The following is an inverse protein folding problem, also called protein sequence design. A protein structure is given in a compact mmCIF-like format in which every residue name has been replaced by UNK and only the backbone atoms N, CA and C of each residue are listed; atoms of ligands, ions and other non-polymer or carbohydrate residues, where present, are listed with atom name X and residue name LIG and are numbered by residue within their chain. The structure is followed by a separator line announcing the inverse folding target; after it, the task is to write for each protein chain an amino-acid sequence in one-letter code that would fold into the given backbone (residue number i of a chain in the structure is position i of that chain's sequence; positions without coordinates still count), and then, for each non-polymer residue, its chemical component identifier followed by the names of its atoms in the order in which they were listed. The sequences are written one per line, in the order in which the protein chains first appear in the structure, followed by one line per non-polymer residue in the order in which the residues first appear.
data_IF_499033036737
#
_entry.id   IF_499033036737
#
_cell.length_a   1.000
_cell.length_b   1.000
_cell.length_c   1.000
_cell.angle_alpha   90.00
_cell.angle_beta   90.00
_cell.angle_gamma   90.00
#
_symmetry.space_group_name_H-M   'P 1'
#
loop_
_entity.id
_entity.type
_entity.pdbx_description
1 polymer ?
#
# COMPACT_ATOMS: atom_id res chain seq x y z
N UNK A 1 20.51 14.88 -6.49
CA UNK A 1 20.03 14.88 -8.16
C UNK A 1 18.66 14.24 -7.60
N UNK A 2 18.45 13.07 -7.24
CA UNK A 2 16.76 12.26 -7.39
C UNK A 2 15.81 12.76 -6.42
N UNK A 3 16.25 13.28 -4.97
CA UNK A 3 15.01 14.24 -4.02
C UNK A 3 14.58 15.39 -5.15
N UNK A 4 15.67 16.31 -5.58
CA UNK A 4 15.09 17.74 -6.30
C UNK A 4 14.75 16.90 -7.52
N UNK A 5 14.57 15.98 -8.31
CA UNK A 5 13.57 15.85 -9.58
C UNK A 5 12.56 14.98 -9.10
N UNK A 6 12.45 14.28 -8.00
CA UNK A 6 10.79 13.87 -7.79
C UNK A 6 10.19 15.46 -6.80
N UNK A 7 10.93 16.07 -5.90
CA UNK A 7 10.16 17.54 -5.53
C UNK A 7 10.24 18.60 -6.38
N UNK A 8 10.30 18.07 -7.97
CA UNK A 8 9.75 19.45 -8.92
C UNK A 8 8.70 20.12 -8.43
N UNK A 9 8.29 21.06 -8.03
CA UNK A 9 6.95 22.15 -7.97
C UNK A 9 6.21 22.36 -9.33
N UNK A 10 6.55 22.02 -10.34
CA UNK A 10 6.03 21.66 -11.52
C UNK A 10 5.74 20.10 -12.01
N UNK A 11 4.65 19.74 -11.64
CA UNK A 11 4.06 18.58 -11.82
C UNK A 11 4.88 18.03 -13.50
N UNK A 12 4.91 18.73 -14.54
CA UNK A 12 5.75 18.71 -15.62
C UNK A 12 7.24 18.54 -15.99
N UNK A 13 7.66 18.95 -14.59
CA UNK A 13 9.08 18.75 -14.57
C UNK A 13 9.53 17.46 -13.83
N UNK A 14 8.61 17.07 -13.01
CA UNK A 14 8.80 15.68 -12.04
C UNK A 14 9.49 14.53 -12.82
N UNK A 15 10.29 13.89 -12.31
CA UNK A 15 10.63 12.37 -13.20
C UNK A 15 9.09 11.83 -12.61
N UNK A 16 9.49 10.91 -13.36
CA UNK A 16 7.97 10.11 -13.67
C UNK A 16 6.71 10.71 -13.87
N UNK A 17 6.48 12.36 -14.10
CA UNK A 17 5.09 12.88 -14.60
C UNK A 17 4.90 12.75 -16.18
N UNK A 18 6.16 12.14 -17.40
CA UNK A 18 6.51 12.42 -18.14
C UNK A 18 5.73 10.88 -18.97
N UNK A 19 6.31 10.77 -20.36
CA UNK A 19 5.69 9.92 -21.55
C UNK A 19 6.75 7.96 -20.85
N UNK A 20 7.81 8.49 -20.04
CA UNK A 20 8.62 7.88 -19.78
C UNK A 20 8.01 7.13 -18.03
N UNK A 21 7.65 7.63 -17.79
CA UNK A 21 6.87 7.39 -16.29
C UNK A 21 8.14 6.67 -15.06
N UNK A 22 7.53 5.96 -14.59
CA UNK A 22 8.34 4.83 -14.02
C UNK A 22 9.04 4.30 -14.51
N UNK A 23 9.16 4.08 -15.59
CA UNK A 23 10.78 3.85 -16.76
C UNK A 23 12.44 5.26 -16.37
N UNK A 24 11.53 6.03 -16.01
CA UNK A 24 12.65 7.26 -16.28
C UNK A 24 13.37 7.42 -14.78
N UNK A 25 11.96 7.17 -13.96
CA UNK A 25 12.72 6.91 -12.63
C UNK A 25 13.96 5.67 -12.10
N UNK A 26 13.49 4.90 -12.53
CA UNK A 26 13.79 3.65 -12.66
C UNK A 26 15.65 3.40 -13.05
N UNK A 27 15.37 4.25 -14.36
CA UNK A 27 16.69 4.53 -15.29
C UNK A 27 17.83 5.31 -14.32
N UNK A 28 17.19 5.99 -13.44
CA UNK A 28 17.85 6.91 -12.11
C UNK A 28 18.98 6.46 -11.99
N UNK A 29 20.54 7.28 -11.91
CA UNK A 29 21.61 6.61 -11.59
C UNK A 29 21.89 6.01 -9.51
N UNK A 30 20.71 6.65 -8.85
CA UNK A 30 20.48 5.74 -7.71
C UNK A 30 19.85 4.78 -7.87
N UNK A 31 19.38 4.11 -8.65
CA UNK A 31 18.76 2.96 -8.38
C UNK A 31 19.67 1.98 -9.17
N UNK A 32 21.09 2.10 -10.15
CA UNK A 32 21.40 1.19 -10.74
C UNK A 32 21.94 -0.03 -10.44
N UNK A 33 21.27 0.07 -9.32
CA UNK A 33 21.96 -1.59 -8.16
C UNK A 33 21.02 -2.39 -8.27
N UNK A 34 19.25 -2.05 -8.48
CA UNK A 34 18.31 -2.66 -8.20
C UNK A 34 18.04 -3.34 -9.81
N UNK A 35 18.20 -4.81 -9.51
CA UNK A 35 17.14 -5.61 -10.44
C UNK A 35 15.65 -5.18 -10.22
N UNK A 36 15.15 -4.89 -11.02
CA UNK A 36 13.52 -4.45 -11.30
C UNK A 36 12.54 -5.55 -11.21
N UNK A 37 13.07 -6.87 -11.78
CA UNK A 37 13.01 -7.77 -12.58
C UNK A 37 12.52 -9.00 -10.97
N UNK A 38 13.50 -8.68 -10.23
CA UNK A 38 14.04 -9.43 -9.19
C UNK A 38 13.19 -8.71 -7.89
N UNK A 39 13.50 -7.41 -7.75
CA UNK A 39 12.31 -6.64 -6.82
C UNK A 39 11.21 -7.53 -6.86
N UNK A 40 10.18 -7.33 -8.16
CA UNK A 40 8.74 -7.50 -8.33
C UNK A 40 8.54 -9.05 -7.93
N UNK A 41 9.84 -9.74 -8.27
CA UNK A 41 9.78 -11.14 -7.93
C UNK A 41 10.05 -11.64 -6.29
N UNK A 42 10.13 -10.40 -5.35
CA UNK A 42 10.86 -10.75 -4.40
C UNK A 42 11.66 -11.55 -3.81
N UNK A 43 12.99 -11.66 -4.89
CA UNK A 43 14.10 -12.29 -4.58
C UNK A 43 15.21 -11.17 -4.37
N UNK A 44 14.91 -10.32 -4.08
CA UNK A 44 15.72 -9.49 -3.59
C UNK A 44 15.63 -9.55 -1.79
N UNK A 45 16.96 -9.71 -1.51
CA UNK A 45 16.58 -9.40 0.41
C UNK A 45 16.28 -8.28 1.01
N UNK A 46 15.15 -8.36 1.81
CA UNK A 46 15.22 -6.55 2.54
C UNK A 46 16.44 -5.87 3.47
N UNK A 47 16.68 -5.05 3.15
CA UNK A 47 17.68 -4.60 3.86
C UNK A 47 17.03 -4.54 5.42
N UNK A 48 16.30 -4.35 5.68
CA UNK A 48 15.53 -4.64 7.58
C UNK A 48 14.31 -5.69 7.31
N UNK A 49 14.55 -7.05 8.04
CA UNK A 49 13.33 -7.82 8.84
C UNK A 49 12.86 -7.20 9.73
N UNK A 50 11.23 -6.27 10.56
CA UNK A 50 11.18 -6.81 11.92
C UNK A 50 11.02 -7.67 12.49
N UNK A 51 11.60 -7.57 13.91
CA UNK A 51 11.72 -8.73 14.69
C UNK A 51 10.04 -9.21 15.09
N UNK A 52 9.85 -10.33 15.18
CA UNK A 52 8.63 -10.79 15.79
C UNK A 52 8.78 -11.62 16.80
N UNK A 53 8.42 -11.69 17.54
CA UNK A 53 8.25 -12.62 18.66
C UNK A 53 7.25 -13.14 18.64
N UNK A 54 6.00 -13.88 17.89
CA UNK A 54 4.89 -14.69 18.00
C UNK A 54 4.01 -14.07 16.69
N UNK A 55 3.16 -14.68 15.83
CA UNK A 55 2.29 -14.76 15.17
C UNK A 55 1.44 -13.72 15.77
N UNK A 56 1.13 -13.49 16.60
CA UNK A 56 0.26 -12.50 17.06
C UNK A 56 0.92 -10.96 17.64
N UNK A 57 2.56 -11.02 17.23
CA UNK A 57 3.45 -9.69 17.32
C UNK A 57 2.40 -8.61 17.14
N UNK A 58 2.13 -7.34 17.83
CA UNK A 58 1.55 -6.24 17.96
C UNK A 58 2.94 -5.76 18.21
N UNK A 59 3.51 -5.29 18.65
CA UNK A 59 5.25 -4.76 18.87
C UNK A 59 5.46 -3.80 17.73
N UNK A 60 4.99 -3.19 16.46
CA UNK A 60 4.95 -2.75 15.57
C UNK A 60 3.82 -1.94 15.30
N UNK A 61 2.69 -1.85 15.99
CA UNK A 61 1.71 -1.42 16.34
C UNK A 61 1.78 -0.04 17.39
N UNK A 62 1.05 0.83 16.46
CA UNK A 62 0.80 2.27 17.63
C UNK A 62 0.23 1.55 19.05
N UNK A 63 0.62 1.54 20.30
CA UNK A 63 -0.42 0.94 21.13
C UNK A 63 -1.49 1.48 21.39
N UNK A 64 -1.68 2.84 21.32
CA UNK A 64 -3.06 3.55 21.24
C UNK A 64 -4.42 2.44 20.62
N UNK A 65 -4.01 1.49 19.87
CA UNK A 65 -5.26 0.93 19.07
C UNK A 65 -5.15 -0.35 19.66
N UNK A 66 -3.87 -1.54 20.06
CA UNK A 66 -3.81 -2.64 20.68
C UNK A 66 -4.48 -2.17 22.29
N UNK A 67 -4.37 -0.88 22.73
CA UNK A 67 -4.69 -1.01 24.13
C UNK A 67 -6.45 -0.76 23.98
N UNK A 68 -6.88 -0.80 22.72
CA UNK A 68 -8.72 -0.40 22.70
C UNK A 68 -9.39 -1.47 22.56
N UNK A 69 -10.21 -1.93 23.09
CA UNK A 69 -11.03 -3.34 22.99
C UNK A 69 -11.61 -2.93 21.58
N UNK A 70 -11.54 -4.10 20.53
CA UNK A 70 -12.04 -4.34 19.26
C UNK A 70 -13.57 -4.49 19.00
N UNK A 71 -14.04 -3.39 19.79
CA UNK A 71 -15.47 -3.58 19.18
C UNK A 71 -16.11 -2.36 18.36
N UNK A 72 -16.88 -2.71 17.49
CA UNK A 72 -17.41 -1.93 16.75
C UNK A 72 -18.32 -0.47 16.90
N UNK A 73 -18.34 0.17 16.84
CA UNK A 73 -19.12 1.66 17.38
C UNK A 73 -20.16 1.15 17.35
N UNK A 74 -21.35 1.42 18.20
CA UNK A 74 -22.27 1.58 18.44
C UNK A 74 -23.40 2.51 17.14
N UNK A 75 -24.02 1.73 16.04
CA UNK A 75 -25.43 2.34 15.18
C UNK A 75 -26.56 1.94 15.43
N UNK A 76 -27.30 3.14 15.71
CA UNK A 76 -28.63 3.15 15.83
C UNK A 76 -29.43 3.22 14.26
N UNK A 77 -28.75 3.54 13.62
CA UNK A 77 -29.06 4.09 11.96
C UNK A 77 -29.83 3.08 11.31
N UNK A 78 -31.18 2.94 10.86
CA UNK A 78 -31.48 2.04 9.92
C UNK A 78 -31.04 2.69 8.49
N UNK A 79 -30.63 2.63 7.45
CA UNK A 79 -30.45 2.90 5.96
C UNK A 79 -31.68 3.10 5.54
N UNK A 80 -31.81 3.68 4.95
CA UNK A 80 -32.91 4.40 3.69
C UNK A 80 -32.77 2.45 2.27
N UNK A 81 -33.91 2.67 1.83
CA UNK A 81 -33.40 1.87 1.18
C UNK A 81 -33.40 2.62 -0.12
N UNK A 82 -32.91 3.83 -0.65
CA UNK A 82 -32.41 4.87 -1.14
C UNK A 82 -30.52 4.42 -1.15
N UNK A 83 -30.46 4.90 0.17
CA UNK A 83 -28.57 4.97 0.08
C UNK A 83 -28.59 2.91 0.39
N UNK A 84 -29.01 1.96 0.43
CA UNK A 84 -28.63 0.78 0.33
C UNK A 84 -28.35 0.46 -1.56
N UNK A 85 -29.10 1.13 -1.78
CA UNK A 85 -28.64 1.13 -3.22
C UNK A 85 -27.34 1.89 -4.00
N UNK A 86 -27.06 2.61 -3.02
CA UNK A 86 -25.42 3.07 -3.20
C UNK A 86 -24.33 2.04 -3.04
N UNK A 87 -24.88 0.39 -2.82
CA UNK A 87 -24.02 -0.47 -2.58
C UNK A 87 -24.49 -1.81 -3.06
N UNK A 88 -25.02 -1.60 -4.37
CA UNK A 88 -25.19 -2.76 -5.07
C UNK A 88 -24.55 -3.02 -5.54
N UNK A 89 -23.87 -4.15 -6.05
CA UNK A 89 -22.60 -4.78 -6.57
C UNK A 89 -20.92 -4.69 -5.66
N UNK A 90 -21.36 -4.50 -4.19
CA UNK A 90 -20.50 -4.27 -3.14
C UNK A 90 -19.65 -5.36 -2.76
N UNK A 91 -20.61 -6.77 -2.82
CA UNK A 91 -19.77 -8.02 -2.00
C UNK A 91 -18.75 -8.05 -3.59
N UNK A 92 -17.61 -8.92 -2.91
CA UNK A 92 -17.05 -9.31 -3.42
C UNK A 92 -16.04 -10.25 -2.57
N UNK A 93 -15.43 -11.52 -3.39
CA UNK A 93 -14.81 -12.64 -2.73
C UNK A 93 -13.52 -12.30 -3.78
N UNK A 94 -12.22 -12.60 -3.21
CA UNK A 94 -11.15 -12.52 -4.30
C UNK A 94 -11.17 -13.95 -4.62
N UNK A 95 -11.25 -13.98 -6.16
CA UNK A 95 -11.13 -15.36 -7.00
C UNK A 95 -10.30 -16.18 -6.38
N UNK A 96 -8.67 -15.50 -6.21
CA UNK A 96 -7.58 -16.51 -5.53
C UNK A 96 -8.28 -17.08 -3.91
N UNK A 97 -9.15 -16.58 -3.36
CA UNK A 97 -9.50 -17.08 -1.96
C UNK A 97 -10.67 -18.92 -2.23
N UNK A 98 -10.65 -18.97 -3.43
CA UNK A 98 -11.92 -19.84 -4.05
C UNK A 98 -11.09 -20.83 -4.79
N UNK A 99 -10.00 -20.65 -5.27
CA UNK A 99 -9.07 -21.70 -5.99
C UNK A 99 -8.48 -22.36 -5.04
N UNK A 100 -7.75 -22.16 -3.56
CA UNK A 100 -7.22 -22.75 -2.64
C UNK A 100 -8.23 -23.84 -2.02
#
# INVERSE_FOLDING_TARGET
DLLRKFLKRNPNQRIGSGPGDAGDVQKHPFFRHINWDDLLARRVDPPFRPPLQSEDDVSQFDTRFTRQTPVDSPDDGSLSESANQAFLGFTYVAPSVLES
#
